data_IF_706637284532
#
_entry.id   IF_706637284532
#
_cell.length_a   1.000
_cell.length_b   1.000
_cell.length_c   1.000
_cell.angle_alpha   90.00
_cell.angle_beta   90.00
_cell.angle_gamma   90.00
#
_symmetry.space_group_name_H-M   'P 1'
#
loop_
_entity.id
_entity.type
_entity.pdbx_description
1 polymer ?
#
# COMPACT_ATOMS: atom_id res chain seq x y z
N UNK A 1 10.98 -23.30 -16.32
CA UNK A 1 11.92 -22.84 -15.28
C UNK A 1 13.07 -22.05 -15.94
N UNK A 2 13.10 -21.56 -17.17
CA UNK A 2 14.11 -20.21 -17.66
C UNK A 2 13.94 -18.81 -17.15
N UNK A 3 13.13 -18.75 -16.59
CA UNK A 3 13.03 -17.37 -15.86
C UNK A 3 13.87 -17.23 -14.66
N UNK A 4 13.82 -17.84 -13.48
CA UNK A 4 14.41 -18.04 -12.97
C UNK A 4 16.37 -18.38 -13.43
N UNK A 5 16.37 -18.78 -14.45
CA UNK A 5 18.20 -18.63 -14.25
C UNK A 5 18.41 -17.24 -14.90
N UNK A 6 17.49 -16.40 -15.44
CA UNK A 6 17.43 -15.09 -15.75
C UNK A 6 18.02 -14.56 -14.25
N UNK A 7 17.27 -14.80 -13.70
CA UNK A 7 17.37 -13.96 -11.96
C UNK A 7 18.89 -14.62 -11.52
N UNK A 8 19.50 -15.23 -11.85
CA UNK A 8 21.12 -15.19 -11.30
C UNK A 8 22.14 -14.16 -12.59
N UNK A 9 21.12 -13.42 -12.85
CA UNK A 9 21.90 -12.37 -13.62
C UNK A 9 22.58 -11.15 -12.51
N UNK A 10 23.83 -10.78 -13.25
CA UNK A 10 24.07 -9.40 -12.53
C UNK A 10 23.09 -8.56 -12.36
N UNK A 11 22.79 -7.90 -10.91
CA UNK A 11 21.88 -6.59 -10.55
C UNK A 11 22.07 -5.73 -11.61
N UNK A 12 23.40 -5.24 -11.98
CA UNK A 12 23.73 -4.26 -13.21
C UNK A 12 22.66 -4.66 -14.37
N UNK A 13 22.55 -5.54 -15.21
CA UNK A 13 22.44 -5.90 -16.34
C UNK A 13 20.90 -6.38 -15.82
N UNK A 14 20.08 -6.77 -14.73
CA UNK A 14 18.46 -6.42 -14.95
C UNK A 14 18.24 -5.04 -14.78
N UNK A 15 19.14 -3.89 -13.82
CA UNK A 15 18.54 -2.58 -13.97
C UNK A 15 18.59 -1.96 -15.48
N UNK A 16 19.39 -2.24 -16.38
CA UNK A 16 19.97 -1.88 -17.63
C UNK A 16 18.40 -2.30 -18.28
N UNK A 17 18.01 -3.12 -18.36
CA UNK A 17 16.64 -3.41 -19.35
C UNK A 17 14.93 -2.92 -18.68
N UNK A 18 15.38 -2.29 -17.49
CA UNK A 18 14.10 -1.04 -17.22
C UNK A 18 13.54 0.06 -17.78
N UNK A 19 14.20 0.50 -18.89
CA UNK A 19 14.27 1.04 -19.85
C UNK A 19 13.70 0.73 -21.27
N UNK A 20 13.98 -0.57 -21.36
CA UNK A 20 13.49 -1.21 -22.59
C UNK A 20 12.07 -1.95 -21.98
N UNK A 21 12.01 -2.21 -20.65
CA UNK A 21 10.37 -2.53 -20.32
C UNK A 21 9.48 -1.06 -20.34
N UNK A 22 9.94 -0.24 -19.69
CA UNK A 22 9.03 0.71 -19.27
C UNK A 22 8.52 1.34 -20.64
N UNK A 23 9.64 1.21 -21.61
CA UNK A 23 9.08 1.32 -23.41
C UNK A 23 8.33 0.54 -24.17
N UNK A 24 8.67 -0.67 -23.17
CA UNK A 24 7.85 -1.82 -24.37
C UNK A 24 5.83 -1.57 -23.58
N UNK A 25 6.06 -1.38 -22.21
CA UNK A 25 4.75 -1.36 -21.25
C UNK A 25 4.00 0.07 -22.19
N UNK A 26 4.52 0.78 -22.66
CA UNK A 26 3.56 2.27 -23.25
C UNK A 26 3.38 1.86 -24.59
N UNK A 27 4.41 0.89 -25.27
CA UNK A 27 4.10 0.78 -26.46
C UNK A 27 3.29 -0.14 -26.81
N UNK A 28 2.96 -1.41 -25.96
CA UNK A 28 1.92 -2.53 -26.48
C UNK A 28 1.14 -2.32 -25.70
N UNK A 29 1.03 -1.69 -24.68
CA UNK A 29 -0.59 -1.27 -23.38
C UNK A 29 -0.96 0.10 -23.37
N UNK A 30 -1.27 0.41 -24.45
CA UNK A 30 -1.52 1.89 -25.23
C UNK A 30 -2.45 2.69 -23.49
N UNK A 31 -2.10 3.82 -23.30
CA UNK A 31 -2.90 4.64 -22.39
C UNK A 31 -1.78 3.66 -20.91
N UNK A 32 -1.50 3.05 -20.91
CA UNK A 32 -0.53 2.76 -19.20
C UNK A 32 0.81 3.32 -19.42
N UNK A 33 0.76 3.35 -18.08
CA UNK A 33 2.05 4.24 -17.51
C UNK A 33 3.18 3.93 -17.16
N UNK A 34 4.77 3.99 -17.72
CA UNK A 34 6.16 3.29 -17.08
C UNK A 34 7.09 4.44 -17.17
N UNK A 35 7.02 5.30 -15.95
CA UNK A 35 8.24 6.03 -15.60
C UNK A 35 9.21 5.87 -14.84
N UNK A 36 10.22 5.78 -15.44
CA UNK A 36 11.54 5.97 -14.69
C UNK A 36 12.07 7.26 -14.75
N UNK A 37 12.19 7.91 -13.00
CA UNK A 37 12.83 9.13 -12.50
C UNK A 37 14.72 8.65 -12.23
N UNK A 38 15.78 9.00 -13.17
CA UNK A 38 16.61 9.63 -12.79
C UNK A 38 17.27 10.55 -12.12
N UNK A 39 18.17 10.27 -11.18
CA UNK A 39 19.13 11.31 -10.47
C UNK A 39 19.32 12.72 -11.45
N UNK A 40 19.11 13.69 -11.58
CA UNK A 40 19.41 14.84 -12.57
C UNK A 40 20.91 15.08 -12.83
N UNK A 41 22.16 15.03 -11.96
CA UNK A 41 23.19 15.44 -11.60
C UNK A 41 24.18 13.98 -12.38
N UNK A 42 23.26 12.50 -12.09
CA UNK A 42 24.13 11.51 -11.77
C UNK A 42 23.85 10.38 -13.07
N UNK A 43 22.52 10.64 -13.76
CA UNK A 43 21.95 9.86 -14.33
C UNK A 43 21.25 8.47 -13.89
N UNK A 44 21.65 8.25 -12.37
CA UNK A 44 21.68 6.78 -11.69
C UNK A 44 19.85 6.74 -11.70
N UNK A 45 19.77 5.56 -11.83
CA UNK A 45 18.25 5.34 -11.42
C UNK A 45 17.67 5.71 -9.79
N UNK A 46 16.64 5.93 -9.97
CA UNK A 46 15.91 6.65 -8.34
C UNK A 46 14.63 5.91 -8.50
N UNK A 47 13.92 6.22 -9.25
CA UNK A 47 12.50 5.39 -8.98
C UNK A 47 11.88 4.98 -10.37
N UNK A 48 11.08 4.26 -10.33
CA UNK A 48 10.16 3.34 -11.24
C UNK A 48 9.21 3.42 -11.08
N UNK A 49 7.95 4.13 -11.44
CA UNK A 49 6.47 3.36 -11.66
C UNK A 49 5.81 3.13 -12.72
N UNK A 50 4.86 1.84 -12.29
CA UNK A 50 4.39 0.74 -13.13
C UNK A 50 2.55 1.04 -13.30
N UNK A 51 1.87 1.27 -14.12
CA UNK A 51 0.41 1.39 -13.92
C UNK A 51 -0.56 1.24 -14.95
N UNK A 52 -1.07 0.10 -15.51
CA UNK A 52 -1.77 -0.21 -16.62
C UNK A 52 -2.89 0.00 -17.10
N UNK A 53 -3.58 0.89 -18.18
CA UNK A 53 -5.06 1.19 -18.16
C UNK A 53 -5.70 0.38 -18.02
N UNK A 54 -5.30 -1.07 -18.46
CA UNK A 54 -6.63 -1.95 -17.82
C UNK A 54 -6.66 -2.22 -16.61
N UNK A 55 -5.65 -2.37 -15.77
CA UNK A 55 -5.87 -2.00 -14.06
C UNK A 55 -7.19 -1.19 -14.11
N UNK A 56 -6.54 0.23 -14.32
CA UNK A 56 -7.51 1.62 -13.69
C UNK A 56 -9.14 1.02 -14.57
N UNK A 57 -8.89 -0.05 -15.58
CA UNK A 57 -10.41 -0.32 -16.02
C UNK A 57 -11.10 -0.57 -15.33
N UNK A 58 -10.31 -1.83 -14.86
CA UNK A 58 -11.01 -2.93 -13.93
C UNK A 58 -11.30 -2.02 -13.05
N UNK A 59 -10.52 -1.68 -11.85
CA UNK A 59 -11.27 -0.73 -10.39
C UNK A 59 -11.76 -0.02 -10.35
N UNK A 60 -12.02 0.91 -11.79
CA UNK A 60 -13.30 2.49 -11.51
C UNK A 60 -14.33 1.22 -12.07
N UNK A 61 -14.41 0.37 -12.62
CA UNK A 61 -15.52 -0.29 -13.08
C UNK A 61 -16.15 -1.01 -12.23
N UNK A 62 -15.71 -1.95 -11.90
CA UNK A 62 -15.69 -3.28 -11.11
C UNK A 62 -15.17 -3.68 -9.63
N UNK A 63 -14.44 -2.87 -9.02
CA UNK A 63 -13.96 -2.81 -7.62
C UNK A 63 -14.31 -2.07 -7.13
N UNK A 64 -14.20 -2.41 -5.34
CA UNK A 64 -14.85 -1.39 -4.81
C UNK A 64 -13.85 -0.37 -3.85
N UNK A 65 -14.29 0.70 -3.93
CA UNK A 65 -13.92 1.95 -3.82
C UNK A 65 -12.85 2.11 -2.27
N UNK A 66 -11.64 1.17 -2.75
CA UNK A 66 -10.68 0.35 -1.80
C UNK A 66 -9.59 0.51 -2.40
N UNK A 67 -8.61 0.95 -1.75
CA UNK A 67 -7.21 1.12 -1.95
C UNK A 67 -6.35 0.11 -0.90
N UNK A 68 -5.41 -0.72 -0.91
CA UNK A 68 -4.68 -0.73 -0.01
C UNK A 68 -3.44 -0.61 -0.60
N UNK A 69 -2.31 0.28 0.46
CA UNK A 69 -0.96 0.44 0.18
C UNK A 69 -0.26 -0.60 1.08
N UNK A 70 1.29 -0.97 0.56
CA UNK A 70 1.89 -1.40 1.56
C UNK A 70 3.27 -1.25 0.69
N UNK A 71 4.34 -1.50 1.41
CA UNK A 71 6.33 -1.21 0.97
C UNK A 71 6.54 -2.71 1.42
N UNK A 72 6.93 -2.96 0.39
CA UNK A 72 8.17 -4.47 0.57
C UNK A 72 9.65 -3.85 0.51
N UNK A 73 10.46 -4.03 1.36
CA UNK A 73 12.25 -4.05 1.16
C UNK A 73 12.70 -5.25 0.25
N UNK A 74 13.40 -3.98 -1.25
CA UNK A 74 14.29 -5.43 -1.99
C UNK A 74 15.25 -6.03 -1.42
N UNK A 75 15.39 -6.88 -1.57
CA UNK A 75 16.57 -7.71 -1.24
C UNK A 75 17.58 -7.81 -2.64
N UNK A 76 18.91 -7.48 -2.39
CA UNK A 76 19.91 -7.25 -3.23
C UNK A 76 21.09 -6.33 -2.68
N UNK A 77 22.10 -6.30 -3.85
CA UNK A 77 23.17 -5.03 -3.59
C UNK A 77 22.70 -3.60 -3.63
N UNK A 78 21.59 -3.79 -4.20
CA UNK A 78 21.28 -1.93 -4.41
C UNK A 78 19.98 -1.66 -2.87
N UNK A 79 19.87 -2.55 -2.73
CA UNK A 79 18.79 -2.04 -1.88
C UNK A 79 17.48 -1.84 -2.59
N UNK A 80 16.79 -0.59 -1.86
CA UNK A 80 15.65 -0.07 -1.61
C UNK A 80 13.83 -0.95 -1.54
N UNK A 81 13.20 -0.03 -1.75
CA UNK A 81 11.74 -0.20 -1.72
C UNK A 81 10.58 -0.06 -3.04
N UNK A 82 9.87 -1.50 -2.55
CA UNK A 82 9.00 -1.22 -3.70
C UNK A 82 7.30 -1.06 -2.86
N UNK A 83 6.67 -0.02 -3.46
CA UNK A 83 5.65 -0.06 -2.50
C UNK A 83 4.62 -0.25 -4.01
N UNK A 84 3.41 -0.66 -3.26
CA UNK A 84 2.48 -1.33 -4.20
C UNK A 84 1.01 -0.64 -3.81
N UNK A 85 0.24 -0.80 -4.36
CA UNK A 85 -1.23 -0.68 -4.21
C UNK A 85 -2.00 -1.51 -5.31
N UNK A 86 -3.12 -1.92 -4.10
CA UNK A 86 -3.93 -2.91 -4.62
C UNK A 86 -5.21 -2.44 -4.05
N UNK A 87 -6.76 -2.87 -4.56
CA UNK A 87 -7.94 -2.93 -4.50
C UNK A 87 -8.22 -4.26 -4.34
N UNK A 88 -9.63 -4.36 -4.03
CA UNK A 88 -10.19 -5.36 -3.49
C UNK A 88 -11.53 -5.54 -5.58
N UNK A 89 -11.96 -6.38 -5.75
CA UNK A 89 -12.99 -6.82 -6.83
C UNK A 89 -13.76 -7.03 -5.91
N UNK A 90 -14.92 -6.90 -6.79
CA UNK A 90 -16.27 -7.63 -6.26
C UNK A 90 -16.50 -8.60 -5.77
N UNK A 91 -15.47 -9.57 -5.76
CA UNK A 91 -15.46 -11.05 -5.04
C UNK A 91 -14.45 -10.69 -3.83
N UNK A 92 -14.36 -10.20 -3.27
CA UNK A 92 -12.85 -9.72 -2.44
C UNK A 92 -11.56 -10.58 -2.63
N UNK A 93 -11.47 -10.51 -4.05
CA UNK A 93 -9.99 -10.91 -4.68
C UNK A 93 -9.25 -9.70 -4.64
N UNK A 94 -7.93 -9.28 -4.48
CA UNK A 94 -6.86 -8.89 -4.30
C UNK A 94 -6.63 -8.70 -5.99
N UNK A 95 -6.74 -7.11 -6.48
CA UNK A 95 -6.88 -6.65 -7.54
C UNK A 95 -5.38 -6.04 -7.58
N UNK A 96 -3.98 -5.97 -8.48
CA UNK A 96 -3.04 -5.42 -8.41
C UNK A 96 -3.28 -3.62 -9.35
N UNK A 97 -3.37 -2.63 -9.17
CA UNK A 97 -3.00 -1.31 -9.28
C UNK A 97 -2.20 -0.68 -9.76
N UNK A 98 -0.91 -0.79 -9.03
CA UNK A 98 0.23 -0.19 -9.48
C UNK A 98 1.18 -0.48 -8.78
N UNK A 99 2.45 -0.14 -8.88
CA UNK A 99 3.61 -1.01 -8.48
C UNK A 99 5.05 0.55 -8.43
N UNK A 100 5.78 0.67 -7.24
CA UNK A 100 6.66 2.02 -7.34
C UNK A 100 7.75 1.57 -6.78
N UNK A 101 9.29 1.51 -7.47
CA UNK A 101 10.54 0.85 -6.68
C UNK A 101 10.74 2.46 -6.60
N UNK A 102 11.19 2.63 -5.34
CA UNK A 102 12.18 4.14 -4.68
C UNK A 102 13.38 3.80 -3.78
N UNK A 103 14.09 4.28 -3.08
CA UNK A 103 14.75 4.62 -2.46
C UNK A 103 14.58 4.02 -1.22
N UNK A 104 13.30 4.58 -0.82
CA UNK A 104 13.15 4.11 0.78
C UNK A 104 11.93 4.72 0.88
N UNK A 105 11.13 4.15 2.14
CA UNK A 105 9.40 4.39 2.16
C UNK A 105 9.62 5.67 2.96
N UNK A 106 9.54 7.10 2.18
CA UNK A 106 9.98 8.40 3.00
C UNK A 106 8.39 9.05 2.58
N UNK A 107 7.95 10.15 3.33
CA UNK A 107 7.09 11.08 2.77
C UNK A 107 7.33 11.62 1.47
N UNK A 108 8.83 11.63 1.00
CA UNK A 108 8.88 11.76 -0.41
C UNK A 108 8.34 10.89 -1.18
N UNK A 109 8.78 9.98 -0.69
CA UNK A 109 8.78 8.24 -1.87
C UNK A 109 7.27 8.03 -1.92
N UNK A 110 6.68 8.29 -0.97
CA UNK A 110 5.07 7.84 -0.69
C UNK A 110 4.31 9.31 -1.62
N UNK A 111 4.95 10.56 -1.39
CA UNK A 111 3.98 11.63 -2.16
C UNK A 111 3.66 11.59 -3.59
N UNK A 112 5.69 11.10 -4.26
CA UNK A 112 5.68 10.46 -5.76
C UNK A 112 4.86 9.74 -5.62
N UNK A 113 4.31 8.60 -5.83
CA UNK A 113 4.04 7.47 -5.54
C UNK A 113 2.23 7.46 -5.23
N UNK A 114 1.87 8.26 -4.63
CA UNK A 114 0.39 8.74 -4.44
C UNK A 114 -0.17 9.87 -5.72
N UNK A 115 0.75 10.70 -5.53
CA UNK A 115 0.97 11.62 -6.79
C UNK A 115 -0.03 11.11 -8.29
N UNK A 116 1.26 10.13 -8.05
CA UNK A 116 1.36 9.48 -9.75
C UNK A 116 0.34 8.84 -9.79
N UNK A 117 -0.22 8.36 -8.66
CA UNK A 117 -1.70 7.10 -8.74
C UNK A 117 -2.80 8.27 -8.78
N UNK A 118 -2.55 9.25 -8.48
CA UNK A 118 -4.19 9.97 -8.52
C UNK A 118 -3.91 10.07 -10.17
N UNK A 119 -2.83 11.29 -10.60
CA UNK A 119 -3.12 11.80 -12.00
C UNK A 119 -3.41 10.48 -12.71
N UNK A 120 -2.67 9.11 -12.37
CA UNK A 120 -3.12 8.20 -13.85
C UNK A 120 -4.85 7.86 -13.59
N UNK A 121 -5.19 7.22 -12.63
CA UNK A 121 -6.26 6.66 -12.18
C UNK A 121 -7.39 7.77 -12.08
N UNK A 122 -7.07 9.23 -12.35
CA UNK A 122 -8.17 10.58 -12.16
C UNK A 122 -9.73 9.80 -11.83
N UNK A 123 -9.64 9.16 -10.70
CA UNK A 123 -10.88 8.55 -10.01
C UNK A 123 -11.59 9.38 -9.23
N UNK A 124 -13.16 9.42 -10.08
CA UNK A 124 -14.20 10.41 -10.00
C UNK A 124 -13.95 11.15 -8.48
N UNK A 125 -13.88 12.63 -7.94
CA UNK A 125 -13.90 13.27 -7.06
C UNK A 125 -15.28 13.21 -6.54
N UNK A 126 -16.36 13.17 -6.73
CA UNK A 126 -17.55 12.71 -6.25
C UNK A 126 -18.11 11.51 -5.58
N UNK A 127 -17.12 10.32 -6.22
CA UNK A 127 -16.67 8.97 -5.36
C UNK A 127 -16.31 8.61 -4.51
N UNK A 128 -16.47 8.31 -3.18
CA UNK A 128 -15.91 8.03 -2.05
C UNK A 128 -14.81 6.63 -2.22
N UNK A 129 -13.92 7.21 -1.36
CA UNK A 129 -12.80 6.24 -1.71
C UNK A 129 -12.35 5.90 -0.67
N UNK A 130 -11.41 4.89 -0.14
CA UNK A 130 -11.13 4.55 1.18
C UNK A 130 -9.91 3.95 0.97
N UNK A 131 -8.63 4.29 1.51
CA UNK A 131 -7.36 4.28 1.63
C UNK A 131 -7.14 2.94 2.81
N UNK A 132 -6.51 2.05 2.59
CA UNK A 132 -5.71 1.12 3.77
C UNK A 132 -4.17 1.25 3.56
N UNK A 133 -3.43 1.48 4.93
CA UNK A 133 -1.65 1.43 4.64
C UNK A 133 -1.89 0.85 6.43
N UNK A 134 -0.20 0.72 6.85
CA UNK A 134 0.68 0.60 8.13
C UNK A 134 0.26 1.81 8.31
N UNK A 135 0.84 1.93 9.46
CA UNK A 135 0.95 3.23 10.93
C UNK A 135 2.06 3.99 10.39
N UNK A 136 2.70 4.40 9.25
CA UNK A 136 3.74 5.13 8.60
C UNK A 136 3.72 6.37 8.54
N UNK A 137 4.09 7.32 9.37
CA UNK A 137 4.25 8.67 9.38
C UNK A 137 4.29 9.18 7.89
N UNK A 138 5.01 8.62 7.06
CA UNK A 138 4.89 9.10 5.84
C UNK A 138 3.64 9.24 4.63
N UNK A 139 3.72 7.69 5.07
CA UNK A 139 2.03 7.35 3.77
C UNK A 139 1.22 8.56 4.63
N UNK A 140 1.01 8.30 5.75
CA UNK A 140 -0.96 9.72 6.08
C UNK A 140 -0.36 10.65 5.71
N UNK A 141 0.84 11.19 6.03
CA UNK A 141 1.24 12.47 5.64
C UNK A 141 1.32 12.97 3.74
N UNK A 142 1.26 11.84 2.99
CA UNK A 142 1.28 11.89 1.47
C UNK A 142 -0.21 11.55 0.97
N UNK A 143 -0.86 10.58 1.55
CA UNK A 143 -2.34 10.43 1.64
C UNK A 143 -3.41 11.96 1.96
N UNK A 144 -2.70 12.71 3.29
CA UNK A 144 -3.43 14.17 3.44
C UNK A 144 -3.27 14.70 2.27
N UNK A 145 -1.79 14.78 1.52
CA UNK A 145 -1.53 15.99 0.73
C UNK A 145 -2.31 15.41 -0.80
N UNK A 146 -1.96 13.94 -1.22
CA UNK A 146 -2.51 14.04 -2.42
C UNK A 146 -4.05 13.39 -2.70
N UNK A 147 -4.84 12.72 -1.93
CA UNK A 147 -5.93 12.03 -1.36
C UNK A 147 -6.88 12.78 -0.37
N UNK A 148 -7.11 14.42 -0.18
CA UNK A 148 -7.58 14.51 1.22
C UNK A 148 -8.93 14.64 1.25
N UNK A 149 -9.97 13.99 0.53
CA UNK A 149 -10.93 13.18 0.41
C UNK A 149 -11.74 11.82 0.96
N UNK A 150 -10.05 11.26 0.91
CA UNK A 150 -10.02 9.63 0.81
C UNK A 150 -10.18 9.42 2.23
N UNK A 151 -11.00 8.10 2.69
CA UNK A 151 -11.10 7.91 4.03
C UNK A 151 -9.97 7.02 4.44
N UNK A 152 -9.58 7.12 5.35
CA UNK A 152 -8.15 6.61 5.85
C UNK A 152 -8.53 5.32 6.45
N UNK A 153 -8.01 4.09 6.52
CA UNK A 153 -8.18 3.13 7.84
C UNK A 153 -6.38 2.64 8.31
N UNK A 154 -6.40 1.86 8.62
CA UNK A 154 -5.01 1.09 9.36
C UNK A 154 -5.34 0.20 8.98
N UNK A 155 -4.09 -1.03 9.19
CA UNK A 155 -4.30 -2.37 8.73
C UNK A 155 -4.06 -2.98 10.30
N UNK A 156 -5.14 -3.74 10.54
CA UNK A 156 -5.62 -4.55 11.69
C UNK A 156 -4.53 -5.52 12.03
N UNK A 157 -3.65 -6.02 11.00
CA UNK A 157 -2.63 -6.95 11.47
C UNK A 157 -1.69 -6.21 11.94
N UNK A 158 -0.99 -4.82 11.39
CA UNK A 158 0.22 -3.37 11.64
C UNK A 158 -0.28 -3.79 13.44
N UNK A 159 -1.99 -3.34 13.51
CA UNK A 159 -2.07 -2.56 14.61
C UNK A 159 -1.64 -3.87 15.98
N UNK A 160 -1.96 -5.11 15.40
CA UNK A 160 -2.17 -6.02 16.31
C UNK A 160 -0.16 -6.52 16.17
N UNK A 161 0.13 -6.47 15.46
CA UNK A 161 1.51 -6.78 15.61
C UNK A 161 2.17 -5.81 16.35
N UNK A 162 1.92 -4.37 16.33
CA UNK A 162 2.59 -3.73 17.46
C UNK A 162 1.60 -3.67 18.77
N UNK A 163 0.33 -3.92 18.55
CA UNK A 163 0.20 -4.42 20.02
C UNK A 163 0.58 -5.28 20.86
N UNK A 164 0.38 -6.85 20.29
CA UNK A 164 0.66 -7.63 20.79
C UNK A 164 2.47 -8.25 21.81
N UNK A 165 2.97 -6.67 21.09
CA UNK A 165 4.30 -6.87 21.85
C UNK A 165 4.22 -6.66 23.16
N UNK A 166 3.42 -5.86 23.52
CA UNK A 166 2.98 -4.63 24.60
C UNK A 166 2.02 -5.43 25.48
N UNK A 167 1.05 -6.01 25.00
CA UNK A 167 -0.18 -6.90 25.91
C UNK A 167 -0.59 -8.05 24.63
N UNK A 168 0.39 -9.18 25.18
CA UNK A 168 0.01 -10.24 24.72
C UNK A 168 -1.01 -11.18 25.41
N UNK A 169 -2.20 -12.32 24.77
CA UNK A 169 -2.65 -13.20 25.63
C UNK A 169 -3.73 -13.58 24.43
N UNK A 170 -4.01 -14.74 24.86
CA UNK A 170 -4.76 -15.56 23.84
C UNK A 170 -6.49 -14.66 23.80
N UNK A 171 -6.96 -14.90 24.61
CA UNK A 171 -8.34 -13.83 24.97
C UNK A 171 -8.09 -11.96 24.38
N UNK A 172 -7.06 -11.87 24.58
CA UNK A 172 -7.25 -10.44 24.13
C UNK A 172 -6.59 -10.46 22.48
N UNK A 173 -6.13 -11.38 22.14
CA UNK A 173 -5.98 -11.58 20.84
C UNK A 173 -7.60 -12.36 20.11
N UNK A 174 -8.17 -12.53 21.27
CA UNK A 174 -9.56 -13.53 20.30
C UNK A 174 -10.22 -11.97 20.07
N UNK A 175 -10.41 -11.12 21.37
CA UNK A 175 -11.13 -10.32 21.25
C UNK A 175 -10.72 -8.77 20.03
N UNK A 176 -9.31 -9.13 20.04
CA UNK A 176 -9.08 -7.78 18.97
C UNK A 176 -9.49 -8.03 17.65
N UNK A 177 -9.61 -9.57 17.19
CA UNK A 177 -9.84 -10.17 16.32
C UNK A 177 -11.12 -9.66 16.00
N UNK A 178 -12.13 -10.06 16.84
CA UNK A 178 -13.57 -10.22 17.13
C UNK A 178 -13.96 -8.41 16.80
N UNK A 179 -12.76 -7.60 16.92
CA UNK A 179 -13.50 -6.16 16.72
C UNK A 179 -12.73 -5.50 15.53
N UNK A 180 -11.95 -6.00 15.03
CA UNK A 180 -11.40 -5.61 13.77
C UNK A 180 -12.60 -6.05 12.69
N UNK A 181 -13.12 -7.08 12.69
CA UNK A 181 -13.94 -7.93 11.49
C UNK A 181 -15.21 -7.84 11.85
N UNK A 182 -15.92 -6.99 13.10
CA UNK A 182 -17.20 -7.01 12.74
C UNK A 182 -17.35 -5.69 12.16
N UNK A 183 -18.83 -5.94 11.46
CA UNK A 183 -19.21 -4.43 11.47
C UNK A 183 -20.01 -4.02 11.92
N UNK A 184 -20.25 -4.66 12.88
CA UNK A 184 -21.81 -3.79 14.22
C UNK A 184 -20.89 -3.07 15.45
N UNK A 185 -21.36 -1.65 15.67
CA UNK A 185 -20.62 -0.58 16.15
C UNK A 185 -20.75 -1.38 17.01
N UNK A 186 -21.88 -2.20 17.79
CA UNK A 186 -22.06 -2.08 19.13
C UNK A 186 -21.25 -3.59 19.34
N UNK A 187 -21.24 -4.67 18.80
CA UNK A 187 -20.16 -5.74 18.60
C UNK A 187 -18.68 -4.93 18.95
N UNK A 188 -18.32 -4.23 18.55
CA UNK A 188 -16.51 -3.27 18.17
C UNK A 188 -16.71 -3.03 19.42
N UNK A 189 -17.42 -1.98 20.14
CA UNK A 189 -17.59 -1.34 21.45
C UNK A 189 -17.58 -2.40 22.57
N UNK A 190 -18.38 -3.31 22.41
CA UNK A 190 -18.13 -4.41 23.69
C UNK A 190 -17.00 -5.23 23.28
N UNK A 191 -16.06 -5.43 22.10
CA UNK A 191 -15.37 -6.32 22.21
C UNK A 191 -14.10 -5.55 22.91
N UNK A 192 -13.99 -4.44 22.57
CA UNK A 192 -12.82 -3.49 22.70
C UNK A 192 -13.46 -2.92 24.57
N UNK A 193 -14.82 -2.85 25.01
CA UNK A 193 -14.95 -3.05 26.51
C UNK A 193 -14.07 -4.30 26.92
N UNK A 194 -14.67 -5.67 26.62
CA UNK A 194 -13.77 -6.74 27.50
C UNK A 194 -12.40 -7.15 27.36
N UNK A 195 -12.00 -6.45 26.30
CA UNK A 195 -10.50 -6.22 26.10
C UNK A 195 -10.05 -5.19 27.39
N UNK A 196 -10.21 -4.39 28.01
CA UNK A 196 -10.52 -2.84 28.94
C UNK A 196 -10.43 -3.63 30.24
N UNK A 197 -11.93 -4.51 30.57
CA UNK A 197 -11.82 -5.45 31.30
C UNK A 197 -10.85 -6.19 31.81
N UNK A 198 -10.14 -6.71 31.27
CA UNK A 198 -9.04 -7.72 31.36
C UNK A 198 -7.56 -6.75 31.33
N UNK A 199 -7.44 -5.50 30.75
CA UNK A 199 -6.46 -4.81 30.62
C UNK A 199 -6.56 -3.54 30.14
N UNK A 200 -6.97 -2.72 31.13
CA UNK A 200 -7.21 -1.54 31.07
C UNK A 200 -6.29 -0.81 29.99
N UNK A 201 -4.75 -0.47 30.30
CA UNK A 201 -4.09 -0.26 29.30
C UNK A 201 -4.18 -0.45 27.90
N UNK A 202 -4.31 -1.62 28.01
CA UNK A 202 -4.42 -2.22 26.17
C UNK A 202 -5.68 -1.65 25.58
N UNK A 203 -6.77 -1.10 26.00
CA UNK A 203 -7.90 -0.67 25.61
C UNK A 203 -7.81 0.92 25.75
N UNK A 204 -6.78 1.60 26.72
CA UNK A 204 -6.62 3.23 26.38
C UNK A 204 -5.50 3.32 25.09
N UNK A 205 -4.34 1.76 24.97
CA UNK A 205 -3.46 2.24 23.82
C UNK A 205 -4.21 1.54 22.25
N UNK A 206 -5.41 1.06 22.06
CA UNK A 206 -6.09 1.44 21.20
C UNK A 206 -7.04 2.45 20.93
N UNK A 207 -7.41 3.09 21.84
CA UNK A 207 -8.58 3.73 21.75
C UNK A 207 -7.49 5.20 21.72
N UNK A 208 -6.05 5.30 21.60
CA UNK A 208 -4.52 6.38 21.42
C UNK A 208 -4.76 5.94 19.72
N UNK A 209 -5.20 5.13 19.31
CA UNK A 209 -5.08 5.22 17.31
C UNK A 209 -6.02 6.16 17.11
N UNK A 210 -5.56 7.15 16.11
CA UNK A 210 -6.63 8.10 16.07
C UNK A 210 -6.48 6.99 14.21
N UNK A 211 -8.04 7.27 13.61
CA UNK A 211 -8.38 6.87 12.14
C UNK A 211 -7.30 7.28 11.28
#
# INVERSE_FOLDING_TARGET
MRALEVLVKDHTECFSHLRGYAVMVQQYNPGSTAYIHLQTDTNIFQRFFVCFEAQKKGFIEGCRPFIGIDGCHLKGSYGGVILSAVALDANSGLYPLAYYICEGETLLSWSWFLRQLRCFLKYPEDRPICFMSDRQKGVIGALKMYWPKAIVRLCARHIYANFSTKYSGQKIRKLFWKASKTGDKHEFKKSIQDIGSINSQAMAYLAAIEP
#
